data_IF_689899145357
#
_entry.id   IF_689899145357
#
_cell.length_a   1.000
_cell.length_b   1.000
_cell.length_c   1.000
_cell.angle_alpha   90.00
_cell.angle_beta   90.00
_cell.angle_gamma   90.00
#
_symmetry.space_group_name_H-M   'P 1'
#
loop_
_entity.id
_entity.type
_entity.pdbx_description
1 polymer ?
#
# COMPACT_ATOMS: atom_id res chain seq x y z
N UNK A 1 1.73 -18.78 4.59
CA UNK A 1 1.05 -19.01 5.69
C UNK A 1 0.97 -20.12 6.93
N UNK A 2 1.90 -21.06 6.26
CA UNK A 2 2.52 -22.55 6.93
C UNK A 2 2.81 -21.79 8.72
N UNK A 3 3.25 -20.82 8.44
CA UNK A 3 3.91 -20.30 10.21
C UNK A 3 2.48 -20.11 10.76
N UNK A 4 1.22 -19.90 10.77
CA UNK A 4 0.50 -19.45 11.01
C UNK A 4 -0.73 -20.51 11.67
N UNK A 5 -1.18 -20.79 12.79
CA UNK A 5 -2.28 -22.07 13.23
C UNK A 5 -3.11 -21.42 12.61
N UNK A 6 -4.23 -21.92 12.56
CA UNK A 6 -5.94 -21.64 12.27
C UNK A 6 -6.13 -21.03 13.79
N UNK A 7 -7.14 -20.22 13.87
CA UNK A 7 -7.96 -20.60 15.37
C UNK A 7 -9.60 -21.01 14.99
N UNK A 8 -9.96 -21.48 16.02
CA UNK A 8 -11.15 -22.30 16.11
C UNK A 8 -12.06 -21.68 14.84
N UNK A 9 -12.22 -19.98 15.01
CA UNK A 9 -13.46 -19.78 14.16
C UNK A 9 -12.71 -19.46 12.66
N UNK A 10 -11.32 -19.17 12.31
CA UNK A 10 -10.95 -19.44 11.26
C UNK A 10 -10.87 -21.21 10.83
N UNK A 11 -11.00 -22.25 11.76
CA UNK A 11 -10.96 -23.76 11.11
C UNK A 11 -12.07 -24.16 10.77
N UNK A 12 -13.33 -23.41 11.67
CA UNK A 12 -14.85 -23.78 11.56
C UNK A 12 -14.98 -23.26 9.93
N UNK A 13 -14.97 -21.89 9.74
CA UNK A 13 -15.07 -21.42 8.32
C UNK A 13 -14.20 -22.06 7.29
N UNK A 14 -13.30 -22.73 7.11
CA UNK A 14 -12.31 -23.17 6.52
C UNK A 14 -12.94 -24.57 6.17
N UNK A 15 -13.67 -25.31 7.02
CA UNK A 15 -14.20 -26.65 6.44
C UNK A 15 -16.00 -26.76 6.75
N UNK A 16 -16.18 -25.56 6.50
CA UNK A 16 -17.62 -24.91 5.79
C UNK A 16 -18.05 -24.98 4.82
N UNK A 17 -18.10 -25.96 4.13
CA UNK A 17 -18.76 -25.85 2.40
C UNK A 17 -19.40 -24.73 1.94
N UNK A 18 -20.78 -24.13 2.81
CA UNK A 18 -20.99 -23.46 2.92
C UNK A 18 -20.97 -21.89 3.23
N UNK A 19 -19.53 -21.72 3.82
CA UNK A 19 -18.95 -20.44 3.59
C UNK A 19 -17.69 -20.35 2.66
N UNK A 20 -18.18 -19.28 2.04
CA UNK A 20 -17.13 -18.82 1.23
C UNK A 20 -15.35 -18.96 1.28
N UNK A 21 -15.41 -18.97 2.65
CA UNK A 21 -13.72 -18.69 3.14
C UNK A 21 -13.77 -20.81 3.30
N UNK A 22 -14.35 -21.49 2.18
CA UNK A 22 -13.83 -23.13 1.98
C UNK A 22 -13.00 -23.30 1.79
N UNK A 23 -11.76 -24.30 2.54
CA UNK A 23 -10.56 -24.51 1.98
C UNK A 23 -9.64 -23.23 1.14
N UNK A 24 -10.04 -21.82 1.44
CA UNK A 24 -9.49 -20.91 1.48
C UNK A 24 -7.72 -21.16 1.86
N UNK A 25 -6.93 -21.25 1.20
CA UNK A 25 -5.37 -21.68 2.08
C UNK A 25 -4.85 -20.45 2.63
N UNK A 26 -4.91 -18.99 2.49
CA UNK A 26 -4.43 -18.33 3.31
C UNK A 26 -6.01 -17.88 4.33
N UNK A 27 -6.39 -18.15 4.55
CA UNK A 27 -7.71 -17.66 5.49
C UNK A 27 -7.15 -17.40 6.75
N UNK A 28 -7.09 -16.36 7.16
CA UNK A 28 -6.58 -15.87 8.53
C UNK A 28 -7.87 -14.81 9.32
N UNK A 29 -7.29 -14.70 10.48
CA UNK A 29 -7.87 -13.42 11.27
C UNK A 29 -7.30 -12.49 12.02
N UNK A 30 -7.24 -11.18 12.35
CA UNK A 30 -6.56 -10.58 13.25
C UNK A 30 -6.29 -11.58 14.53
N UNK A 31 -6.34 -12.67 14.98
CA UNK A 31 -6.12 -13.46 16.25
C UNK A 31 -5.06 -14.44 15.33
N UNK A 32 -5.32 -14.77 14.52
CA UNK A 32 -4.32 -16.10 14.15
C UNK A 32 -3.65 -15.82 12.56
N UNK A 33 -3.56 -14.45 12.10
CA UNK A 33 -3.04 -14.32 11.44
C UNK A 33 -2.08 -13.32 11.15
N UNK A 34 -1.21 -12.88 10.33
CA UNK A 34 -0.06 -11.83 10.23
C UNK A 34 -0.87 -10.53 10.67
N UNK A 35 0.33 -9.83 11.36
CA UNK A 35 0.30 -8.67 11.58
C UNK A 35 0.75 -7.33 10.75
N UNK A 36 0.32 -6.11 10.96
CA UNK A 36 0.95 -5.27 10.33
C UNK A 36 1.27 -4.66 11.53
N UNK A 37 3.29 -3.70 11.20
CA UNK A 37 4.21 -3.10 12.07
C UNK A 37 4.87 -2.16 11.18
N UNK A 38 5.13 -0.45 12.40
CA UNK A 38 5.92 0.01 11.72
C UNK A 38 6.92 0.41 11.95
N UNK A 39 8.05 0.46 11.38
CA UNK A 39 9.51 0.44 11.68
C UNK A 39 10.04 2.21 11.20
N UNK A 40 10.92 2.40 12.27
CA UNK A 40 10.85 4.19 12.01
C UNK A 40 12.38 3.78 12.37
N UNK A 41 13.43 5.11 11.55
CA UNK A 41 14.99 4.82 11.31
C UNK A 41 15.31 5.43 12.72
N UNK A 42 15.31 4.26 13.72
CA UNK A 42 16.20 5.52 14.69
C UNK A 42 17.50 4.90 14.64
N UNK A 43 18.76 5.95 14.96
CA UNK A 43 19.71 5.32 14.56
C UNK A 43 20.78 4.66 16.05
N UNK A 44 20.21 3.32 16.14
CA UNK A 44 20.63 2.89 17.43
C UNK A 44 21.08 0.94 16.82
N UNK A 45 21.70 0.16 16.26
CA UNK A 45 22.16 -0.87 16.12
C UNK A 45 21.28 -1.99 14.96
N UNK A 46 22.61 -2.49 14.05
CA UNK A 46 21.58 -3.42 12.71
C UNK A 46 20.86 -4.53 13.55
N UNK A 47 19.72 -4.09 13.50
CA UNK A 47 19.17 -5.86 13.77
C UNK A 47 19.67 -6.58 12.96
N UNK A 48 20.81 -8.16 13.47
CA UNK A 48 21.21 -8.93 13.14
C UNK A 48 19.80 -10.12 12.90
N UNK A 49 19.33 -10.02 11.80
CA UNK A 49 17.99 -10.76 11.21
C UNK A 49 18.35 -12.26 11.52
N UNK A 50 18.61 -12.64 12.94
CA UNK A 50 18.32 -14.07 13.21
C UNK A 50 17.42 -14.81 13.07
N UNK A 51 17.30 -15.98 12.20
CA UNK A 51 16.20 -16.86 11.77
C UNK A 51 15.65 -17.99 12.92
N UNK A 52 16.88 -18.18 13.80
CA UNK A 52 16.85 -18.93 15.15
C UNK A 52 15.97 -18.07 16.27
N UNK A 53 15.18 -19.20 16.66
CA UNK A 53 13.41 -19.05 17.63
C UNK A 53 14.49 -17.58 19.01
N UNK A 54 14.36 -16.73 18.90
CA UNK A 54 14.16 -15.66 19.91
C UNK A 54 13.04 -14.78 19.84
N UNK A 55 12.95 -14.39 21.11
CA UNK A 55 11.91 -13.34 21.20
C UNK A 55 12.02 -11.66 20.37
N UNK A 56 11.57 -11.14 19.32
CA UNK A 56 12.08 -10.15 18.90
C UNK A 56 11.25 -8.96 20.52
N UNK A 57 11.98 -8.55 20.99
CA UNK A 57 11.39 -7.39 21.62
C UNK A 57 11.01 -6.06 20.86
N UNK A 58 9.95 -6.64 20.10
CA UNK A 58 8.92 -5.38 19.53
C UNK A 58 8.83 -4.87 21.08
N UNK A 59 9.06 -3.78 20.88
CA UNK A 59 8.35 -2.80 22.32
C UNK A 59 6.97 -2.80 21.68
N UNK A 60 6.33 -3.73 22.84
CA UNK A 60 4.67 -3.74 22.52
C UNK A 60 4.24 -2.27 23.09
N UNK A 61 4.28 -1.30 21.55
CA UNK A 61 3.89 -0.21 21.99
C UNK A 61 2.08 -0.72 22.46
N UNK A 62 1.37 -0.23 23.33
CA UNK A 62 0.41 -0.39 24.23
C UNK A 62 -0.60 -0.50 22.77
N UNK A 63 -1.96 -0.87 22.11
CA UNK A 63 -2.68 -0.18 21.91
C UNK A 63 -2.84 0.75 22.18
N UNK A 64 -2.67 1.30 20.80
CA UNK A 64 -3.84 3.11 21.21
C UNK A 64 -3.39 3.65 20.25
N UNK A 65 -3.78 3.46 18.87
CA UNK A 65 -3.90 4.26 17.40
C UNK A 65 -2.48 3.45 16.78
N UNK A 66 -2.69 2.70 16.21
CA UNK A 66 -2.18 1.43 15.90
C UNK A 66 -1.30 1.75 14.55
N UNK A 67 -0.19 1.26 14.36
CA UNK A 67 0.75 1.47 13.01
C UNK A 67 0.44 1.81 11.66
N UNK A 68 -1.00 1.99 11.25
CA UNK A 68 -1.62 2.32 10.08
C UNK A 68 -2.10 3.67 10.06
N UNK A 69 -2.51 4.15 11.75
CA UNK A 69 -3.01 5.47 11.81
C UNK A 69 -1.63 6.52 11.44
N UNK A 70 -0.68 5.48 12.38
CA UNK A 70 0.74 6.17 12.02
C UNK A 70 1.38 6.49 10.59
N UNK A 71 0.98 5.61 9.58
CA UNK A 71 1.37 5.62 8.22
C UNK A 71 0.63 6.39 7.80
N UNK A 72 -0.45 6.93 8.06
CA UNK A 72 -1.67 7.88 7.24
C UNK A 72 -1.07 8.98 7.52
N UNK A 73 -0.63 8.79 8.94
CA UNK A 73 -0.17 10.68 9.10
C UNK A 73 1.18 11.18 8.31
N UNK A 74 2.04 9.73 8.75
CA UNK A 74 3.47 10.28 8.00
C UNK A 74 3.27 10.85 6.70
N UNK A 75 2.19 9.76 5.73
CA UNK A 75 2.05 10.17 4.02
C UNK A 75 1.14 11.45 3.86
N UNK A 76 0.51 11.86 4.79
CA UNK A 76 0.04 13.55 4.90
C UNK A 76 0.77 14.29 5.44
N UNK A 77 2.00 14.16 6.25
CA UNK A 77 3.28 15.11 6.51
C UNK A 77 4.08 15.01 5.53
N UNK A 78 4.03 14.49 4.36
CA UNK A 78 4.82 14.55 3.17
C UNK A 78 6.30 13.56 3.06
N UNK A 79 6.25 12.67 4.26
CA UNK A 79 7.15 11.46 4.68
C UNK A 79 6.64 10.47 3.28
N UNK A 80 7.66 9.57 3.54
CA UNK A 80 8.15 8.33 2.59
C UNK A 80 8.21 7.30 3.11
N UNK A 81 7.01 5.94 3.12
CA UNK A 81 7.52 5.13 3.66
C UNK A 81 7.58 4.19 2.43
N UNK A 82 8.33 2.66 2.87
CA UNK A 82 8.24 1.82 2.11
C UNK A 82 6.86 0.71 2.79
N UNK A 83 6.21 0.33 1.63
CA UNK A 83 5.05 -0.55 2.24
C UNK A 83 5.18 -1.85 1.32
N UNK A 84 5.13 -2.51 2.09
CA UNK A 84 5.22 -4.24 2.08
C UNK A 84 3.47 -4.35 1.24
N UNK A 85 4.10 -4.72 -0.03
CA UNK A 85 2.44 -5.17 -1.09
C UNK A 85 2.88 -7.02 -1.15
N UNK A 86 2.15 -7.50 -1.96
CA UNK A 86 2.30 -9.05 -2.07
C UNK A 86 3.69 -9.45 -2.73
N UNK A 87 4.24 -8.43 -3.93
CA UNK A 87 5.08 -8.76 -4.51
C UNK A 87 6.24 -8.29 -4.49
N UNK A 88 6.22 -8.09 -3.49
CA UNK A 88 8.01 -7.22 -3.06
C UNK A 88 7.37 -5.25 -1.97
N UNK A 89 8.02 -4.50 -2.64
CA UNK A 89 7.90 -3.43 -1.01
C UNK A 89 7.43 -2.12 -2.38
N UNK A 90 6.93 -1.13 -1.77
CA UNK A 90 6.46 -0.15 -3.03
C UNK A 90 7.61 1.11 -1.88
N UNK A 91 8.04 2.02 -2.93
CA UNK A 91 8.32 3.48 -1.56
C UNK A 91 7.49 4.47 -2.14
N UNK A 92 6.18 4.51 -1.04
CA UNK A 92 5.61 5.23 -1.16
C UNK A 92 5.29 6.72 -0.67
N UNK A 93 4.41 7.97 -1.48
CA UNK A 93 4.77 9.20 -0.46
C UNK A 93 3.32 9.75 -1.24
N UNK A 94 2.62 10.92 -0.37
CA UNK A 94 2.10 12.05 -1.15
C UNK A 94 2.27 12.27 -2.56
N UNK A 95 0.96 11.97 -3.41
CA UNK A 95 1.80 11.81 -5.05
C UNK A 95 1.05 13.99 -5.20
N UNK A 96 0.51 14.55 -4.49
CA UNK A 96 0.20 16.04 -4.34
C UNK A 96 1.18 16.66 -4.37
N UNK A 97 2.07 16.35 -3.21
CA UNK A 97 3.09 16.86 -2.59
C UNK A 97 4.58 17.12 -3.72
N UNK A 98 5.01 18.12 -3.67
CA UNK A 98 5.90 18.42 -5.05
C UNK A 98 7.50 18.23 -4.16
N UNK A 99 7.21 18.39 -2.74
CA UNK A 99 8.49 17.95 -1.83
C UNK A 99 8.57 16.77 -1.82
N UNK A 100 7.68 16.16 -1.38
CA UNK A 100 7.62 14.86 -0.73
C UNK A 100 8.17 14.06 -2.49
N UNK A 101 7.48 13.89 -3.69
CA UNK A 101 7.84 13.56 -5.01
C UNK A 101 9.61 14.07 -5.51
N UNK A 102 9.92 15.30 -5.17
CA UNK A 102 11.24 15.31 -5.35
C UNK A 102 12.30 14.72 -4.48
N UNK A 103 11.82 14.76 -3.13
CA UNK A 103 12.62 14.24 -2.11
C UNK A 103 13.29 12.70 -2.65
N UNK A 104 11.67 12.23 -3.11
CA UNK A 104 11.87 10.13 -3.19
C UNK A 104 12.88 10.63 -4.76
N UNK A 105 12.56 11.31 -5.58
CA UNK A 105 13.43 11.29 -7.15
C UNK A 105 15.03 11.34 -6.08
N UNK A 106 14.99 12.21 -5.74
CA UNK A 106 16.53 12.31 -5.01
C UNK A 106 17.42 11.39 -4.47
N UNK A 107 16.53 10.75 -3.69
CA UNK A 107 16.64 9.69 -3.17
C UNK A 107 16.69 8.25 -3.44
N UNK A 108 16.38 8.20 -4.76
CA UNK A 108 15.85 7.36 -5.79
C UNK A 108 16.95 7.18 -6.73
N UNK A 109 17.79 8.24 -7.29
CA UNK A 109 18.51 8.37 -7.69
C UNK A 109 17.50 8.19 -9.39
N UNK A 110 16.17 8.92 -9.24
CA UNK A 110 15.14 8.16 -10.67
C UNK A 110 15.11 9.94 -10.72
N UNK A 111 15.54 10.66 -11.92
CA UNK A 111 15.85 12.30 -12.68
C UNK A 111 13.95 12.41 -13.17
N UNK A 112 13.86 11.31 -14.21
CA UNK A 112 12.81 11.54 -14.73
C UNK A 112 11.91 10.41 -15.26
N UNK A 113 12.40 9.06 -15.14
CA UNK A 113 11.28 7.98 -14.76
C UNK A 113 10.11 8.08 -14.59
N UNK A 114 8.92 8.25 -15.13
CA UNK A 114 7.38 8.53 -14.36
C UNK A 114 7.12 7.43 -13.75
N UNK A 115 6.43 8.22 -11.85
CA UNK A 115 6.12 7.36 -10.87
C UNK A 115 4.65 7.17 -11.20
N UNK A 116 4.03 5.64 -10.65
CA UNK A 116 2.64 5.05 -10.86
C UNK A 116 2.06 6.24 -9.50
N UNK A 117 0.86 6.29 -9.68
CA UNK A 117 -0.02 6.97 -8.39
C UNK A 117 -1.00 6.22 -8.19
N UNK A 118 -1.50 5.78 -7.29
CA UNK A 118 -2.42 4.48 -6.85
C UNK A 118 -3.60 5.73 -6.29
N UNK A 119 -4.77 5.86 -6.82
CA UNK A 119 -5.95 6.34 -6.27
C UNK A 119 -6.74 5.33 -5.65
N UNK A 120 -7.57 6.05 -4.63
CA UNK A 120 -8.67 5.25 -3.48
C UNK A 120 -9.48 4.27 -4.50
N UNK A 121 -10.13 5.53 -5.51
CA UNK A 121 -11.13 4.76 -6.00
C UNK A 121 -11.24 5.00 -7.46
N UNK A 122 -12.32 4.88 -8.67
CA UNK A 122 -12.61 5.65 -10.06
C UNK A 122 -12.68 7.04 -10.27
N UNK A 123 -13.71 7.42 -8.51
CA UNK A 123 -14.00 8.49 -8.90
C UNK A 123 -12.93 9.69 -8.24
N UNK A 124 -12.19 9.43 -7.37
CA UNK A 124 -10.85 10.03 -6.91
C UNK A 124 -10.15 10.00 -8.40
N UNK A 125 -9.77 8.89 -9.12
CA UNK A 125 -9.17 8.85 -10.64
C UNK A 125 -9.69 10.19 -11.89
N UNK A 126 -11.02 9.86 -11.97
CA UNK A 126 -11.21 11.13 -12.74
C UNK A 126 -11.26 12.40 -12.23
N UNK A 127 -11.29 12.84 -11.29
CA UNK A 127 -10.15 13.91 -10.97
C UNK A 127 -9.56 14.39 -11.40
N UNK A 128 -8.20 13.54 -11.56
CA UNK A 128 -6.93 13.63 -12.05
C UNK A 128 -6.77 13.88 -13.42
N UNK A 129 -7.39 12.24 -14.14
CA UNK A 129 -7.07 12.16 -15.48
C UNK A 129 -8.32 11.92 -15.58
N UNK A 130 -8.47 11.85 -17.09
CA UNK A 130 -9.38 11.37 -18.17
C UNK A 130 -9.04 9.73 -18.40
N UNK A 131 -10.54 9.40 -18.07
CA UNK A 131 -10.99 7.54 -18.41
C UNK A 131 -11.80 7.39 -19.23
N UNK A 132 -11.33 6.63 -19.74
CA UNK A 132 -13.09 6.00 -20.93
C UNK A 132 -13.43 4.46 -20.45
N UNK A 133 -14.65 4.28 -20.69
CA UNK A 133 -15.32 2.99 -20.21
C UNK A 133 -14.16 1.44 -20.02
N UNK A 134 -13.65 1.83 -21.41
CA UNK A 134 -12.11 0.30 -21.31
C UNK A 134 -11.66 0.48 -20.35
N UNK A 135 -10.71 2.01 -20.29
CA UNK A 135 -9.98 2.16 -19.28
C UNK A 135 -10.13 1.70 -17.95
N UNK A 136 -11.92 2.23 -17.65
CA UNK A 136 -12.69 2.15 -16.23
C UNK A 136 -12.49 0.59 -15.98
N UNK A 137 -12.66 -0.42 -16.83
CA UNK A 137 -13.02 -1.87 -16.80
C UNK A 137 -12.00 -2.33 -16.65
N UNK A 138 -10.43 -2.34 -17.25
CA UNK A 138 -10.04 -2.66 -17.32
C UNK A 138 -9.28 -2.35 -15.88
N UNK A 139 -9.37 -1.12 -15.90
CA UNK A 139 -8.10 -0.65 -14.43
C UNK A 139 -9.37 -1.17 -13.26
N UNK A 140 -10.30 -1.51 -13.16
CA UNK A 140 -11.05 -1.96 -12.26
C UNK A 140 -11.09 -3.64 -12.27
N UNK A 141 -10.20 -3.97 -12.86
CA UNK A 141 -10.40 -5.47 -13.33
C UNK A 141 -9.20 -6.36 -12.06
N UNK A 142 -9.44 -7.67 -12.15
CA UNK A 142 -8.72 -8.18 -10.67
C UNK A 142 -7.48 -8.00 -10.75
N UNK A 143 -7.11 -8.19 -11.86
CA UNK A 143 -5.23 -7.82 -12.07
C UNK A 143 -4.72 -6.61 -11.48
N UNK A 144 -5.80 -5.64 -11.56
CA UNK A 144 -5.41 -4.24 -11.18
C UNK A 144 -4.02 -3.50 -11.83
N UNK A 145 -4.17 -3.29 -12.74
CA UNK A 145 -2.92 -3.15 -13.36
C UNK A 145 -2.49 -1.30 -13.32
N UNK A 146 -0.94 -0.71 -13.36
CA UNK A 146 -0.90 0.19 -13.91
C UNK A 146 -1.32 0.93 -15.38
N UNK A 147 -2.19 1.31 -15.49
CA UNK A 147 -2.31 1.99 -16.68
C UNK A 147 -2.06 3.42 -17.03
N UNK A 148 -1.81 3.55 -18.19
CA UNK A 148 -1.25 5.40 -18.74
C UNK A 148 -2.45 5.75 -19.12
N UNK A 149 -2.70 6.99 -18.40
CA UNK A 149 -4.18 7.51 -18.27
C UNK A 149 -3.48 9.16 -18.85
N UNK A 150 -4.23 9.86 -19.69
CA UNK A 150 -4.14 11.11 -19.98
C UNK A 150 -4.81 12.07 -18.67
N UNK A 151 -3.31 13.03 -18.27
CA UNK A 151 -4.06 13.66 -17.21
C UNK A 151 -4.51 14.64 -17.20
N UNK A 152 -5.30 15.09 -16.88
CA UNK A 152 -6.35 16.25 -17.11
C UNK A 152 -5.27 17.86 -16.68
N UNK A 153 -5.69 18.81 -17.21
CA UNK A 153 -5.56 19.74 -16.80
C UNK A 153 -5.87 20.73 -15.54
N UNK A 154 -5.11 21.04 -14.49
CA UNK A 154 -5.33 22.04 -13.36
C UNK A 154 -5.20 20.36 -12.15
N UNK A 155 -4.63 19.29 -12.67
CA UNK A 155 -4.72 18.33 -11.82
C UNK A 155 -4.47 18.53 -10.30
N UNK A 156 -4.34 18.35 -9.62
CA UNK A 156 -3.61 18.55 -8.19
C UNK A 156 -2.65 17.52 -7.72
N UNK A 157 -2.29 16.79 -9.15
CA UNK A 157 -0.60 15.93 -8.77
C UNK A 157 0.45 16.97 -8.93
N UNK A 158 1.18 16.35 -8.58
CA UNK A 158 2.65 17.27 -8.38
C UNK A 158 3.12 16.76 -10.09
N UNK A 159 3.62 18.22 -10.94
CA UNK A 159 4.04 18.19 -12.18
C UNK A 159 5.60 17.04 -11.84
N UNK A 160 5.98 16.83 -11.22
CA UNK A 160 7.14 15.92 -11.09
C UNK A 160 7.25 14.68 -10.91
N UNK A 161 5.66 13.81 -10.81
CA UNK A 161 5.44 12.59 -10.75
C UNK A 161 5.58 12.11 -12.35
N UNK A 162 5.55 12.88 -13.32
CA UNK A 162 5.74 12.41 -15.02
C UNK A 162 6.81 13.25 -15.66
N UNK A 163 7.61 14.28 -15.11
CA UNK A 163 7.90 15.50 -15.95
C UNK A 163 8.23 15.26 -17.28
N UNK A 164 8.02 16.19 -18.22
CA UNK A 164 7.39 16.77 -19.76
C UNK A 164 6.60 15.29 -19.96
N UNK A 165 5.73 14.67 -19.40
CA UNK A 165 4.88 13.96 -19.97
C UNK A 165 3.29 13.75 -19.54
N UNK A 166 2.62 14.09 -20.66
CA UNK A 166 0.57 14.52 -20.43
C UNK A 166 0.28 12.90 -20.15
N UNK A 167 0.68 11.96 -19.80
CA UNK A 167 0.02 10.72 -19.30
C UNK A 167 1.12 9.96 -17.96
N UNK A 168 0.08 9.92 -17.15
CA UNK A 168 0.35 8.93 -15.60
C UNK A 168 0.12 8.05 -15.58
N UNK A 169 1.20 6.75 -14.82
CA UNK A 169 0.69 5.50 -14.81
C UNK A 169 -0.35 5.70 -13.42
N UNK A 170 -1.01 4.98 -13.67
CA UNK A 170 -2.83 4.84 -12.36
C UNK A 170 -2.83 3.51 -12.46
N UNK A 171 -2.73 3.35 -10.44
CA UNK A 171 -3.32 2.33 -10.21
C UNK A 171 -4.52 2.06 -8.92
N UNK A 172 -5.58 1.11 -9.17
CA UNK A 172 -6.46 1.19 -7.66
C UNK A 172 -5.64 0.16 -6.74
N UNK A 173 -6.14 0.09 -5.48
CA UNK A 173 -5.74 -0.97 -4.62
C UNK A 173 -6.17 -1.90 -4.41
N UNK A 174 -4.73 -2.83 -4.62
CA UNK A 174 -5.29 -4.07 -4.75
C UNK A 174 -4.69 -5.37 -3.56
N UNK A 175 -4.79 -4.37 -2.42
CA UNK A 175 -4.67 -5.34 -1.54
C UNK A 175 -5.42 -4.72 -0.08
N UNK A 176 -5.89 -5.21 0.86
CA UNK A 176 -6.54 -4.95 1.85
C UNK A 176 -5.58 -3.65 2.62
N UNK A 177 -4.59 -3.74 2.55
CA UNK A 177 -4.05 -2.82 3.29
C UNK A 177 -3.35 -1.80 2.40
N UNK A 178 -3.58 -1.81 0.99
CA UNK A 178 -3.75 -0.60 0.25
C UNK A 178 -5.06 0.53 0.65
N UNK A 179 -6.08 -0.15 0.65
CA UNK A 179 -7.31 0.24 0.48
C UNK A 179 -7.59 1.05 2.54
N UNK A 180 -7.10 0.31 3.28
CA UNK A 180 -7.08 1.00 4.64
C UNK A 180 -5.60 1.99 4.70
N UNK A 181 -4.82 2.08 3.64
CA UNK A 181 -4.00 3.21 3.89
C UNK A 181 -4.45 4.04 2.88
N UNK A 182 -5.01 4.14 2.25
CA UNK A 182 -6.05 5.14 1.12
C UNK A 182 -7.18 5.83 1.91
N UNK A 183 -7.92 5.11 2.87
CA UNK A 183 -9.03 5.29 3.56
C UNK A 183 -8.42 6.27 4.61
N UNK A 184 -9.04 7.60 4.74
CA UNK A 184 -8.68 8.38 5.79
C UNK A 184 -9.25 8.11 7.31
N UNK A 185 -8.38 8.26 8.19
CA UNK A 185 -8.78 7.66 9.43
C UNK A 185 -10.20 8.53 10.26
#
# INVERSE_FOLDING_TARGET
>A
MAGFTMCADCQAEYENPLNRRFHAQPNACPVCGPHIWLELNSNLQPSTFNVEGSTLNVQRSTFNLQPLEAAQQFLAEGRILAVKGLGGFHLACDAASDEAVQTLRQRKGRVDKPFAVMALDVATVRQFAELSAEEETLLSSKERPILLLRQKPGSLLSQFIAPGNNSIGVMLPYTPLHYLLLTPP
#
